data_IF_704849023886
#
_entry.id   IF_704849023886
#
_cell.length_a   1.000
_cell.length_b   1.000
_cell.length_c   1.000
_cell.angle_alpha   90.00
_cell.angle_beta   90.00
_cell.angle_gamma   90.00
#
_symmetry.space_group_name_H-M   'P 1'
#
loop_
_entity.id
_entity.type
_entity.pdbx_description
1 polymer ?
#
# COMPACT_ATOMS: atom_id res chain seq x y z
N UNK A 1 -3.59 18.90 11.95
CA UNK A 1 -3.63 19.61 9.93
C UNK A 1 -4.19 17.98 9.55
N UNK A 2 -5.69 18.65 9.02
CA UNK A 2 -6.34 17.32 8.35
C UNK A 2 -6.25 17.07 6.92
N UNK A 3 -5.61 16.25 6.55
CA UNK A 3 -5.54 16.39 4.41
C UNK A 3 -7.26 16.65 4.04
N UNK A 4 -7.50 17.34 3.39
CA UNK A 4 -9.10 17.25 3.68
C UNK A 4 -9.69 16.62 2.08
N UNK A 5 -8.62 15.70 1.91
CA UNK A 5 -9.51 14.61 0.95
C UNK A 5 -8.09 13.32 0.43
N UNK A 6 -8.71 12.22 -0.07
CA UNK A 6 -8.42 10.77 -0.23
C UNK A 6 -6.96 11.15 -1.14
N UNK A 7 -6.16 10.33 -1.00
CA UNK A 7 -4.47 10.35 -1.49
C UNK A 7 -4.40 9.97 -2.70
N UNK A 8 -5.72 8.75 -3.23
CA UNK A 8 -5.85 8.28 -4.30
C UNK A 8 -7.17 8.43 -4.79
N UNK A 9 -7.39 9.86 -4.98
CA UNK A 9 -8.87 10.12 -5.85
C UNK A 9 -9.23 9.38 -7.13
N UNK A 10 -10.25 8.64 -7.47
CA UNK A 10 -10.70 7.45 -8.26
C UNK A 10 -10.46 6.62 -8.29
N UNK A 11 -9.81 5.86 -7.41
CA UNK A 11 -9.45 4.60 -7.28
C UNK A 11 -10.11 4.03 -5.82
N UNK A 12 -11.03 2.90 -6.20
CA UNK A 12 -12.00 2.06 -5.41
C UNK A 12 -11.38 1.20 -4.83
N UNK A 13 -12.00 0.00 -4.04
CA UNK A 13 -11.27 -0.81 -3.42
C UNK A 13 -10.94 -1.96 -4.68
N UNK A 14 -10.00 -2.71 -4.88
CA UNK A 14 -9.87 -3.26 -5.91
C UNK A 14 -10.73 -4.70 -6.04
N UNK A 15 -11.97 -4.82 -6.55
CA UNK A 15 -12.23 -5.97 -6.78
C UNK A 15 -11.88 -7.23 -7.47
N UNK A 16 -12.58 -8.37 -6.96
CA UNK A 16 -11.97 -9.49 -7.61
C UNK A 16 -12.93 -10.01 -9.21
N UNK A 17 -12.40 -9.65 -9.83
CA UNK A 17 -13.44 -10.06 -11.77
C UNK A 17 -12.58 -10.47 -12.51
N UNK A 18 -12.85 -12.28 -12.28
CA UNK A 18 -12.39 -13.45 -13.24
C UNK A 18 -11.71 -12.74 -14.65
N UNK A 19 -13.88 -12.16 -15.14
CA UNK A 19 -13.62 -12.16 -16.65
C UNK A 19 -13.51 -10.38 -16.96
N UNK A 20 -12.76 -9.87 -15.96
CA UNK A 20 -12.36 -8.69 -16.41
C UNK A 20 -11.92 -8.81 -17.61
N UNK A 21 -11.90 -7.44 -18.08
CA UNK A 21 -11.27 -7.92 -20.29
C UNK A 21 -9.69 -6.83 -20.07
N UNK A 22 -9.43 -6.54 -20.77
CA UNK A 22 -7.52 -6.30 -21.14
C UNK A 22 -7.49 -4.80 -20.86
N UNK A 23 -9.27 -4.15 -20.73
CA UNK A 23 -9.27 -2.57 -20.29
C UNK A 23 -9.50 -2.17 -18.83
N UNK A 24 -9.38 -3.49 -18.22
CA UNK A 24 -10.09 -3.44 -16.73
C UNK A 24 -8.58 -3.69 -15.95
N UNK A 25 -8.06 -2.84 -16.02
CA UNK A 25 -6.60 -3.06 -15.15
C UNK A 25 -6.34 -2.89 -13.60
N UNK A 26 -7.91 -2.50 -13.14
CA UNK A 26 -7.76 -2.43 -11.86
C UNK A 26 -8.51 -3.34 -10.99
N UNK A 27 -8.95 -4.56 -11.40
CA UNK A 27 -9.40 -5.55 -10.19
C UNK A 27 -8.11 -7.11 -10.63
N UNK A 28 -8.91 -7.59 -9.27
CA UNK A 28 -8.06 -9.14 -9.13
C UNK A 28 -8.46 -10.47 -10.51
N UNK A 29 -7.87 -10.89 -11.65
CA UNK A 29 -8.23 -12.12 -11.77
C UNK A 29 -8.27 -13.23 -11.11
N UNK A 30 -7.37 -13.11 -10.47
CA UNK A 30 -6.97 -14.90 -9.84
C UNK A 30 -6.78 -14.85 -8.19
N UNK A 31 -7.13 -13.51 -7.58
CA UNK A 31 -6.99 -13.27 -6.05
C UNK A 31 -8.51 -12.97 -5.75
N UNK A 32 -9.14 -13.85 -5.11
CA UNK A 32 -10.44 -13.82 -4.22
C UNK A 32 -10.00 -14.43 -2.70
N UNK A 33 -10.25 -13.25 -2.14
CA UNK A 33 -9.45 -13.21 -0.95
C UNK A 33 -10.62 -13.99 -0.05
N UNK A 34 -12.00 -14.43 -0.66
CA UNK A 34 -12.67 -14.94 0.36
C UNK A 34 -12.50 -16.84 -0.37
N UNK A 35 -12.39 -17.16 -1.23
CA UNK A 35 -12.43 -18.48 -1.67
C UNK A 35 -11.21 -19.57 -1.10
N UNK A 36 -11.74 -20.80 -0.59
CA UNK A 36 -11.15 -21.45 0.40
C UNK A 36 -10.94 -22.60 -0.18
N UNK A 37 -9.43 -22.58 -0.33
CA UNK A 37 -8.59 -23.55 -0.51
C UNK A 37 -8.34 -24.28 0.18
N UNK A 38 -8.00 -25.86 0.06
CA UNK A 38 -7.94 -26.71 1.22
C UNK A 38 -8.34 -26.26 2.41
N UNK A 39 -10.09 -25.78 2.61
CA UNK A 39 -9.86 -25.33 4.20
C UNK A 39 -9.59 -24.31 4.53
N UNK A 40 -8.69 -23.21 4.26
CA UNK A 40 -8.46 -21.75 4.52
C UNK A 40 -8.66 -21.02 3.47
N UNK A 41 -8.90 -20.26 3.67
CA UNK A 41 -8.86 -18.58 2.33
C UNK A 41 -8.02 -18.63 1.88
N UNK A 42 -8.16 -17.89 0.71
CA UNK A 42 -6.25 -17.44 0.04
C UNK A 42 -6.03 -16.53 0.76
N UNK A 43 -6.75 -15.28 1.29
CA UNK A 43 -5.61 -14.18 2.21
C UNK A 43 -5.41 -14.97 3.53
N UNK A 44 -5.36 -16.05 3.70
CA UNK A 44 -4.98 -16.24 4.92
C UNK A 44 -3.68 -17.53 4.50
N UNK A 45 -4.11 -18.09 3.66
CA UNK A 45 -2.83 -18.85 2.85
C UNK A 45 -1.41 -17.79 2.09
N UNK A 46 -2.36 -17.05 1.63
CA UNK A 46 -0.77 -15.69 0.85
C UNK A 46 -0.81 -14.56 1.94
N UNK A 47 -1.32 -14.45 2.88
CA UNK A 47 -1.06 -13.34 3.93
C UNK A 47 -0.13 -11.99 3.21
N UNK A 48 -0.67 -11.71 1.87
CA UNK A 48 0.20 -11.01 1.71
C UNK A 48 0.26 -9.12 2.04
N UNK A 49 1.94 -8.45 1.95
CA UNK A 49 1.83 -7.43 3.30
C UNK A 49 2.68 -6.63 1.98
N UNK A 50 2.45 -5.40 2.29
CA UNK A 50 2.82 -4.04 1.44
C UNK A 50 4.35 -3.68 2.15
N UNK A 51 5.17 -3.65 1.70
CA UNK A 51 6.46 -2.77 2.04
C UNK A 51 6.55 -1.33 2.35
N UNK A 52 6.33 -0.99 3.38
CA UNK A 52 5.89 0.64 3.88
C UNK A 52 6.95 1.29 3.02
N UNK A 53 8.47 0.92 3.39
CA UNK A 53 9.55 1.95 2.72
C UNK A 53 9.51 1.48 1.03
N UNK A 54 9.31 0.83 0.31
CA UNK A 54 9.23 0.72 -1.09
C UNK A 54 8.04 1.85 -1.87
N UNK A 55 6.41 1.58 -0.93
CA UNK A 55 6.00 2.20 -1.18
C UNK A 55 5.12 3.57 -1.24
N UNK A 56 6.29 3.74 0.41
CA UNK A 56 5.91 5.24 0.62
C UNK A 56 7.18 6.21 0.77
N UNK A 57 8.11 5.42 1.06
CA UNK A 57 9.87 6.29 1.30
C UNK A 57 9.96 6.73 0.25
N UNK A 58 10.79 5.51 -0.33
CA UNK A 58 10.95 5.46 -2.17
C UNK A 58 10.83 6.52 -3.02
N UNK A 59 11.93 7.34 -3.47
CA UNK A 59 11.91 8.61 -4.28
C UNK A 59 12.16 8.24 -5.41
N UNK A 60 12.50 7.30 -6.43
CA UNK A 60 12.51 6.88 -7.16
C UNK A 60 14.00 6.76 -7.96
N UNK A 61 15.04 7.32 -6.86
CA UNK A 61 16.77 8.03 -7.05
C UNK A 61 17.07 6.62 -7.35
N UNK A 62 18.64 6.30 -8.13
CA UNK A 62 18.79 5.18 -8.39
C UNK A 62 20.56 6.17 -8.56
N UNK A 63 21.81 5.33 -8.57
CA UNK A 63 23.27 5.31 -8.53
C UNK A 63 23.86 6.43 -9.52
N UNK A 64 22.78 6.31 -10.13
CA UNK A 64 23.17 7.34 -11.69
C UNK A 64 22.04 8.74 -11.47
N UNK A 65 21.16 9.04 -10.55
CA UNK A 65 20.02 10.15 -11.06
C UNK A 65 19.44 10.30 -9.43
N UNK A 66 18.34 11.73 -10.34
CA UNK A 66 18.14 11.93 -8.32
C UNK A 66 17.01 11.61 -8.39
N UNK A 67 16.01 12.27 -7.37
CA UNK A 67 14.60 11.50 -7.46
C UNK A 67 13.32 11.71 -8.22
N UNK A 68 12.49 11.26 -8.58
CA UNK A 68 11.64 11.08 -9.68
C UNK A 68 10.59 11.24 -9.22
N UNK A 69 9.97 10.62 -7.85
CA UNK A 69 8.62 10.61 -7.72
C UNK A 69 8.34 11.71 -6.23
N UNK A 70 7.51 12.60 -6.92
CA UNK A 70 6.99 13.57 -6.75
C UNK A 70 5.76 13.33 -5.43
N UNK A 71 5.48 13.17 -4.44
CA UNK A 71 4.57 12.21 -3.52
C UNK A 71 3.81 13.73 -3.19
N UNK A 72 2.32 13.74 -2.78
CA UNK A 72 1.74 14.48 -1.73
C UNK A 72 1.70 14.14 -0.70
N UNK A 73 2.23 13.05 -0.01
CA UNK A 73 2.55 13.36 1.32
C UNK A 73 4.04 13.24 1.86
N UNK A 74 4.76 13.51 0.72
CA UNK A 74 6.04 13.95 1.10
C UNK A 74 6.23 15.49 1.21
N UNK A 75 5.03 16.56 0.82
CA UNK A 75 5.03 17.84 0.37
C UNK A 75 4.83 19.07 2.29
N UNK A 76 5.69 19.73 2.81
CA UNK A 76 5.80 20.68 3.76
C UNK A 76 5.35 20.03 5.19
N UNK A 77 5.66 21.00 5.99
CA UNK A 77 5.25 20.87 7.37
C UNK A 77 6.78 20.20 8.30
N UNK A 78 6.64 19.75 8.93
CA UNK A 78 7.16 19.23 10.01
C UNK A 78 8.13 17.44 9.56
N UNK A 79 8.87 17.28 9.97
CA UNK A 79 9.40 15.49 10.11
C UNK A 79 7.88 14.33 10.31
N UNK A 80 7.42 15.04 11.72
CA UNK A 80 6.20 14.07 12.13
C UNK A 80 5.19 14.64 11.26
N UNK A 81 4.74 15.80 11.10
CA UNK A 81 3.77 15.82 10.10
C UNK A 81 3.46 15.07 9.06
N UNK A 82 4.67 15.10 7.79
CA UNK A 82 4.85 14.34 7.10
C UNK A 82 4.82 12.68 7.51
N UNK A 83 5.43 12.45 8.37
CA UNK A 83 5.14 11.21 9.18
C UNK A 83 3.77 10.41 9.27
N UNK A 84 2.59 11.18 9.58
CA UNK A 84 1.60 11.29 9.99
C UNK A 84 0.64 11.21 8.58
N UNK A 85 0.66 12.08 7.57
CA UNK A 85 0.20 12.15 6.16
C UNK A 85 0.79 11.12 5.49
N UNK A 86 2.05 10.27 5.37
CA UNK A 86 2.70 8.90 4.97
C UNK A 86 1.72 7.89 5.23
N UNK A 87 1.55 7.93 6.45
CA UNK A 87 0.82 6.58 7.46
C UNK A 87 -0.88 7.16 6.92
N UNK A 88 -1.50 8.28 6.40
CA UNK A 88 -2.66 8.29 6.12
C UNK A 88 -2.70 7.49 4.86
N UNK A 89 -1.95 8.10 3.73
CA UNK A 89 -1.56 7.12 2.50
C UNK A 89 -1.62 5.81 2.23
N UNK A 90 -0.78 5.47 3.26
CA UNK A 90 -0.53 4.05 3.48
C UNK A 90 -1.98 3.28 4.23
N UNK A 91 -2.87 3.53 4.80
CA UNK A 91 -3.31 3.05 5.14
C UNK A 91 -4.84 3.05 4.21
N UNK A 92 -4.84 4.10 3.41
CA UNK A 92 -5.70 4.24 2.36
C UNK A 92 -5.59 3.38 1.59
N UNK A 93 -4.46 3.16 1.13
CA UNK A 93 -3.74 2.39 0.13
C UNK A 93 -3.61 1.06 0.43
N UNK A 94 -3.73 0.19 1.73
CA UNK A 94 -4.00 -0.85 2.08
C UNK A 94 -5.34 -1.28 2.29
N UNK A 95 -6.42 -0.30 2.72
CA UNK A 95 -7.91 -0.48 2.67
C UNK A 95 -8.30 -0.88 0.91
N UNK A 96 -7.66 0.15 0.26
CA UNK A 96 -7.94 -0.13 -1.45
C UNK A 96 -7.66 -1.17 -1.91
N UNK A 97 -6.10 -1.70 -1.80
CA UNK A 97 -5.48 -3.42 -2.45
C UNK A 97 -6.49 -4.31 -1.24
N UNK A 98 -7.07 -4.39 -0.64
CA UNK A 98 -7.69 -5.43 0.75
C UNK A 98 -6.43 -5.96 1.29
N UNK A 99 -5.51 -5.30 1.72
CA UNK A 99 -4.25 -5.99 2.52
C UNK A 99 -4.47 -6.37 4.04
N UNK A 100 -3.83 -6.98 4.87
CA UNK A 100 -4.13 -7.06 6.21
C UNK A 100 -2.87 -7.30 6.71
N UNK A 101 -1.59 -6.92 6.21
CA UNK A 101 -0.08 -6.50 6.34
C UNK A 101 0.33 -6.05 5.96
N UNK A 102 1.08 -4.84 6.45
CA UNK A 102 2.56 -4.36 6.12
C UNK A 102 3.59 -4.12 6.63
N UNK A 103 4.46 -4.32 6.24
CA UNK A 103 6.37 -3.99 6.93
C UNK A 103 7.11 -2.82 6.55
N UNK A 104 7.69 -2.60 7.88
CA UNK A 104 7.96 -0.88 8.18
C UNK A 104 9.47 -1.58 8.71
N UNK A 105 10.44 -0.44 8.49
CA UNK A 105 11.75 -0.36 9.16
C UNK A 105 11.98 0.73 10.09
N UNK A 106 11.52 0.28 11.33
CA UNK A 106 12.64 1.12 12.22
C UNK A 106 13.46 2.45 11.71
N UNK A 107 14.30 3.55 12.24
CA UNK A 107 14.80 4.52 11.36
C UNK A 107 16.20 3.86 10.79
N UNK A 108 16.92 2.62 11.20
CA UNK A 108 18.31 2.06 11.69
C UNK A 108 18.20 1.32 10.52
N UNK A 109 16.84 0.53 10.09
CA UNK A 109 16.97 0.00 8.84
C UNK A 109 17.04 -1.56 9.47
N UNK A 110 17.19 -1.60 10.20
CA UNK A 110 17.91 -3.14 10.89
C UNK A 110 16.70 -4.41 11.19
N UNK A 111 15.36 -3.46 12.07
CA UNK A 111 14.41 -4.32 12.03
C UNK A 111 13.35 -4.21 11.19
N UNK A 112 12.53 -5.72 10.37
CA UNK A 112 11.40 -5.54 9.82
C UNK A 112 9.98 -5.85 10.81
N UNK A 113 9.67 -5.71 11.14
CA UNK A 113 8.19 -5.74 11.33
C UNK A 113 7.25 -6.02 10.33
N UNK A 114 6.45 -7.05 10.43
CA UNK A 114 5.36 -7.50 9.94
C UNK A 114 4.28 -6.58 11.15
N UNK A 115 3.47 -6.23 10.55
CA UNK A 115 2.02 -5.27 11.09
C UNK A 115 1.22 -5.97 10.80
N UNK A 116 -0.11 -6.55 11.17
CA UNK A 116 -1.39 -6.61 11.02
C UNK A 116 -2.40 -5.63 11.63
N UNK A 117 -2.87 -5.17 10.04
CA UNK A 117 -3.23 -3.92 10.19
C UNK A 117 -4.59 -4.48 11.59
N UNK A 118 -5.35 -3.28 12.09
CA UNK A 118 -6.27 -3.75 12.88
C UNK A 118 -7.72 -4.15 12.02
#
# INVERSE_FOLDING_TARGET
MTTEGPFFPGIPKIPYAPDAGPQDVLSFKHYNAAEVLLGKKMEDWLRFSVCYWHSFCGTGSDPFGFSTLQRPWNDGGTPMDLAKRRLHAAFEFFTKLGVKYYTFHDRYGSCFLIVSLP
#
